data_IF_577988010261
#
_entry.id   IF_577988010261
#
_cell.length_a   1.000
_cell.length_b   1.000
_cell.length_c   1.000
_cell.angle_alpha   90.00
_cell.angle_beta   90.00
_cell.angle_gamma   90.00
#
_symmetry.space_group_name_H-M   'P 1'
#
loop_
_entity.id
_entity.type
_entity.pdbx_description
1 polymer ?
#
# COMPACT_ATOMS: atom_id res chain seq x y z
N UNK A 1 -24.63 -24.98 7.99
CA UNK A 1 -24.53 -23.84 6.70
C UNK A 1 -23.36 -23.46 6.24
N UNK A 2 -22.87 -24.32 4.51
CA UNK A 2 -21.59 -24.79 4.36
C UNK A 2 -20.78 -23.77 4.27
N UNK A 3 -19.70 -23.93 4.50
CA UNK A 3 -18.45 -22.86 4.09
C UNK A 3 -18.58 -23.63 2.98
N UNK A 4 -17.99 -22.87 1.78
CA UNK A 4 -17.68 -22.92 0.06
C UNK A 4 -15.98 -22.43 0.54
N UNK A 5 -15.01 -23.32 0.33
CA UNK A 5 -13.98 -23.34 0.04
C UNK A 5 -14.12 -22.61 -1.11
N UNK A 6 -13.51 -21.49 -0.89
CA UNK A 6 -13.62 -20.87 -2.43
C UNK A 6 -12.38 -20.95 -2.53
N UNK A 7 -11.63 -22.19 -3.43
CA UNK A 7 -10.14 -22.55 -4.20
C UNK A 7 -9.97 -21.35 -5.40
N UNK A 8 -9.55 -20.62 -4.84
CA UNK A 8 -9.16 -19.42 -6.18
C UNK A 8 -8.79 -19.97 -7.26
N UNK A 9 -9.05 -19.69 -8.19
CA UNK A 9 -8.47 -19.59 -9.48
C UNK A 9 -7.46 -19.57 -9.73
N UNK A 10 -6.37 -20.54 -10.44
CA UNK A 10 -5.34 -20.62 -10.77
C UNK A 10 -4.22 -19.84 -11.38
N UNK A 11 -5.32 -18.36 -12.20
CA UNK A 11 -4.73 -17.40 -12.10
C UNK A 11 -4.75 -16.30 -11.06
N UNK A 12 -5.65 -16.08 -10.12
CA UNK A 12 -5.31 -15.57 -8.63
C UNK A 12 -4.53 -15.97 -8.04
N UNK A 13 -4.65 -17.23 -7.73
CA UNK A 13 -3.08 -17.85 -7.00
C UNK A 13 -1.93 -17.30 -8.12
N UNK A 14 -1.75 -17.01 -8.88
CA UNK A 14 -0.22 -17.03 -9.71
C UNK A 14 -0.11 -15.11 -9.43
N UNK A 15 -1.43 -14.40 -9.78
CA UNK A 15 -1.22 -13.20 -9.66
C UNK A 15 -0.99 -12.72 -8.12
N UNK A 16 -1.39 -13.13 -6.61
CA UNK A 16 -1.49 -13.12 -5.42
C UNK A 16 0.21 -13.33 -5.08
N UNK A 17 1.05 -14.35 -5.98
CA UNK A 17 2.79 -14.75 -5.68
C UNK A 17 3.66 -13.80 -6.43
N UNK A 18 3.04 -13.19 -7.31
CA UNK A 18 3.68 -11.56 -8.12
C UNK A 18 3.25 -10.89 -6.85
N UNK A 19 2.37 -10.73 -6.51
CA UNK A 19 2.23 -9.17 -5.35
C UNK A 19 2.98 -9.94 -4.56
N UNK A 20 3.24 -11.21 -3.92
CA UNK A 20 4.13 -11.49 -2.84
C UNK A 20 5.72 -11.06 -3.18
N UNK A 21 5.87 -11.32 -4.44
CA UNK A 21 7.44 -11.32 -4.98
C UNK A 21 7.73 -9.51 -5.07
N UNK A 22 6.67 -8.71 -5.23
CA UNK A 22 6.86 -7.58 -5.36
C UNK A 22 7.17 -6.73 -3.91
N UNK A 23 6.25 -7.30 -2.78
CA UNK A 23 6.60 -7.23 -1.61
C UNK A 23 8.13 -7.33 -0.79
N UNK A 24 8.45 -8.58 -1.26
CA UNK A 24 9.58 -9.06 -0.83
C UNK A 24 10.56 -8.28 -1.52
N UNK A 25 10.79 -7.67 -2.84
CA UNK A 25 11.85 -6.69 -3.25
C UNK A 25 11.24 -5.15 -2.69
N UNK A 26 10.39 -4.81 -1.66
CA UNK A 26 10.24 -3.83 -1.05
C UNK A 26 9.54 -2.84 -1.55
N UNK A 27 8.40 -3.74 -2.92
CA UNK A 27 7.49 -2.69 -3.54
C UNK A 27 6.37 -2.15 -2.47
N UNK A 28 6.24 -1.16 -2.06
CA UNK A 28 4.89 -0.10 -1.31
C UNK A 28 3.82 -0.17 -1.98
N UNK A 29 2.57 -0.90 -1.63
CA UNK A 29 0.82 -0.50 -2.22
C UNK A 29 0.82 0.35 -1.40
N UNK A 30 0.19 1.77 -2.17
CA UNK A 30 -0.60 2.86 -1.41
C UNK A 30 -1.90 2.83 -2.28
N UNK A 31 -3.28 3.12 -1.88
CA UNK A 31 -4.29 3.26 -2.06
C UNK A 31 -4.23 5.00 -2.64
N UNK A 32 -4.07 5.37 -4.14
CA UNK A 32 -4.12 6.17 -4.55
C UNK A 32 -5.70 7.16 -4.35
N UNK A 33 -6.88 6.27 -4.07
CA UNK A 33 -7.94 6.92 -3.77
C UNK A 33 -8.52 5.71 -2.53
N UNK A 34 -8.35 5.97 -1.38
CA UNK A 34 -8.75 4.90 -0.23
C UNK A 34 -10.09 5.12 -0.19
N UNK A 35 -11.20 4.03 0.16
CA UNK A 35 -12.23 3.85 0.26
C UNK A 35 -12.15 4.11 1.17
N UNK A 36 -13.98 4.72 1.66
CA UNK A 36 -14.22 4.82 2.80
C UNK A 36 -14.30 3.21 3.97
N UNK A 37 -14.57 2.14 3.59
CA UNK A 37 -13.90 0.67 3.97
C UNK A 37 -12.61 0.74 4.44
N UNK A 38 -11.28 1.21 4.02
CA UNK A 38 -10.19 1.40 4.12
C UNK A 38 -10.13 2.04 4.99
N UNK A 39 -10.60 3.33 5.00
CA UNK A 39 -10.74 4.44 6.23
C UNK A 39 -10.81 3.66 7.10
N UNK A 40 -11.84 3.63 7.55
CA UNK A 40 -12.69 2.92 8.94
C UNK A 40 -11.66 1.47 9.19
N UNK A 41 -11.29 1.18 8.10
CA UNK A 41 -10.32 -0.25 8.87
C UNK A 41 -8.95 -0.01 9.32
N UNK A 42 -8.17 1.35 8.82
CA UNK A 42 -6.97 1.53 9.44
C UNK A 42 -7.33 2.58 10.28
N UNK A 43 -8.73 3.68 10.42
CA UNK A 43 -8.86 3.96 12.03
C UNK A 43 -9.19 2.91 13.13
N UNK A 44 -9.92 2.37 12.72
CA UNK A 44 -10.00 1.18 13.77
C UNK A 44 -8.77 0.22 14.37
N UNK A 45 -7.81 -0.21 13.29
CA UNK A 45 -6.54 -1.00 13.19
C UNK A 45 -5.47 0.11 14.15
N UNK A 46 -5.55 0.92 13.84
CA UNK A 46 -4.53 2.10 14.59
C UNK A 46 -5.28 3.10 15.99
N UNK A 47 -6.47 2.38 16.20
CA UNK A 47 -7.21 3.45 17.09
C UNK A 47 -7.03 4.88 16.89
N UNK A 48 -7.44 5.30 15.77
CA UNK A 48 -7.46 6.58 15.50
C UNK A 48 -8.60 6.96 15.04
N UNK A 49 -8.88 8.18 15.25
CA UNK A 49 -10.03 9.02 14.20
C UNK A 49 -9.61 8.33 12.31
N UNK A 50 -11.00 8.59 11.76
CA UNK A 50 -11.32 8.45 10.24
C UNK A 50 -10.38 9.50 9.29
N UNK A 51 -10.49 10.68 10.09
CA UNK A 51 -10.06 12.02 9.36
C UNK A 51 -8.46 11.75 9.48
N UNK A 52 -7.87 11.09 10.92
CA UNK A 52 -6.11 11.25 10.93
C UNK A 52 -5.96 9.78 10.02
N UNK A 53 -7.06 8.64 9.56
CA UNK A 53 -6.48 7.60 8.78
C UNK A 53 -6.19 7.97 7.59
N UNK A 54 -7.21 9.12 6.85
CA UNK A 54 -7.11 9.53 5.50
C UNK A 54 -5.70 10.48 5.59
N UNK A 55 -5.45 11.17 6.29
CA UNK A 55 -4.46 11.83 6.32
C UNK A 55 -3.25 11.37 6.30
N UNK A 56 -3.12 9.88 6.97
CA UNK A 56 -1.56 8.88 6.68
C UNK A 56 -1.81 8.30 5.09
N UNK A 57 -2.87 7.58 4.88
CA UNK A 57 -2.77 7.42 3.40
C UNK A 57 -2.84 8.58 1.95
N UNK A 58 -3.00 9.43 2.54
CA UNK A 58 -2.10 11.10 1.84
C UNK A 58 -1.26 11.44 2.03
N UNK A 59 -0.51 10.79 3.22
CA UNK A 59 0.58 11.54 4.00
C UNK A 59 1.81 10.07 2.61
N UNK A 60 1.38 8.41 2.90
CA UNK A 60 1.94 7.85 2.03
C UNK A 60 2.32 7.74 0.61
N UNK A 61 1.00 8.85 -0.17
CA UNK A 61 1.54 8.76 -1.44
C UNK A 61 2.10 10.03 -1.41
N UNK A 62 2.46 10.99 -0.44
CA UNK A 62 3.32 12.27 -0.67
C UNK A 62 4.91 11.72 -0.01
N UNK A 63 5.05 10.60 0.51
CA UNK A 63 6.13 10.11 0.89
C UNK A 63 6.79 9.63 -0.21
N UNK A 64 6.34 9.01 -1.51
CA UNK A 64 6.63 8.12 -2.51
C UNK A 64 7.19 9.19 -3.39
N UNK A 65 6.60 10.47 -3.68
CA UNK A 65 7.78 11.50 -4.13
C UNK A 65 8.47 12.17 -3.32
N UNK A 66 8.81 12.42 -1.96
CA UNK A 66 10.22 12.59 -1.58
C UNK A 66 11.38 11.33 -1.95
N UNK A 67 11.06 9.92 -2.17
CA UNK A 67 12.57 9.61 -2.06
C UNK A 67 12.57 9.62 -3.46
N UNK A 68 11.80 9.60 -4.32
CA UNK A 68 12.42 10.49 -5.78
C UNK A 68 13.29 11.23 -5.68
N UNK A 69 13.35 11.82 -4.88
CA UNK A 69 13.93 13.58 -4.40
C UNK A 69 15.12 13.24 -4.41
N UNK A 70 15.86 12.30 -3.48
CA UNK A 70 17.22 12.19 -3.00
C UNK A 70 18.19 11.47 -3.80
N UNK A 71 17.76 10.80 -5.11
CA UNK A 71 18.32 10.37 -6.08
C UNK A 71 19.04 11.19 -7.16
N UNK A 72 20.03 12.22 -6.79
CA UNK A 72 20.90 12.79 -7.50
C UNK A 72 22.06 13.46 -7.08
N UNK A 73 23.04 11.60 -7.20
CA UNK A 73 24.31 12.00 -7.69
C UNK A 73 24.99 12.69 -8.29
N UNK A 74 24.87 13.95 -8.40
CA UNK A 74 25.48 14.74 -9.23
C UNK A 74 26.26 16.11 -8.75
N UNK A 75 25.76 16.35 -7.50
CA UNK A 75 26.39 17.74 -6.69
C UNK A 75 27.92 17.26 -6.16
N UNK A 76 28.59 17.11 -6.64
CA UNK A 76 30.45 17.11 -6.16
C UNK A 76 30.78 17.96 -7.16
N UNK A 77 30.53 19.46 -6.85
CA UNK A 77 31.57 20.59 -7.77
C UNK A 77 32.71 19.92 -7.06
N UNK A 78 33.68 20.40 -8.35
CA UNK A 78 34.93 20.58 -8.28
C UNK A 78 35.17 21.94 -8.80
#
# INVERSE_FOLDING_TARGET
MGSKTNRLSPHLEMALAELEEQVDLGVKFVPMQPSLAMIQAGARAGGIDETLAAKIYRAMLEADTLDDTEVFPGMRAN
#
